data_IF_711816752079
#
_entry.id   IF_711816752079
#
_cell.length_a   1.000
_cell.length_b   1.000
_cell.length_c   1.000
_cell.angle_alpha   90.00
_cell.angle_beta   90.00
_cell.angle_gamma   90.00
#
_symmetry.space_group_name_H-M   'P 1'
#
loop_
_entity.id
_entity.type
_entity.pdbx_description
1 polymer ?
#
# COMPACT_ATOMS: atom_id res chain seq x y z
N UNK A 1 5.21 3.03 8.80
CA UNK A 1 4.27 1.99 8.68
C UNK A 1 5.36 0.79 8.74
N UNK A 2 4.38 -0.11 8.90
CA UNK A 2 4.93 -1.42 8.51
C UNK A 2 5.32 -2.22 7.49
N UNK A 3 4.15 -1.59 6.54
CA UNK A 3 4.03 -2.19 5.17
C UNK A 3 5.31 -1.17 4.33
N UNK A 4 5.82 -0.27 4.15
CA UNK A 4 6.94 0.04 4.53
C UNK A 4 8.15 -0.49 4.58
N UNK A 5 8.30 -0.83 5.75
CA UNK A 5 9.53 -1.37 6.66
C UNK A 5 9.45 -2.47 5.44
N UNK A 6 8.38 -3.36 5.20
CA UNK A 6 8.44 -4.72 4.56
C UNK A 6 9.16 -4.43 3.19
N UNK A 7 8.81 -3.58 2.62
CA UNK A 7 8.99 -3.40 1.10
C UNK A 7 10.32 -2.91 0.96
N UNK A 8 11.00 -1.80 2.16
CA UNK A 8 12.73 -1.56 2.18
C UNK A 8 13.19 -2.90 2.16
N UNK A 9 12.91 -3.97 3.12
CA UNK A 9 13.27 -4.96 3.45
C UNK A 9 13.38 -6.27 2.40
N UNK A 10 12.64 -5.88 1.20
CA UNK A 10 12.48 -6.72 0.18
C UNK A 10 11.07 -7.90 0.24
N UNK A 11 10.75 -8.06 1.48
CA UNK A 11 9.46 -8.59 2.18
C UNK A 11 8.26 -7.84 1.46
N UNK A 12 8.10 -8.36 -0.29
CA UNK A 12 6.90 -7.70 -0.79
C UNK A 12 5.77 -8.35 0.00
N UNK A 13 5.99 -10.02 -0.01
CA UNK A 13 4.88 -10.87 0.16
C UNK A 13 4.01 -10.34 1.15
N UNK A 14 5.08 -9.81 2.34
CA UNK A 14 4.10 -9.40 3.66
C UNK A 14 3.75 -7.91 3.81
N UNK A 15 4.51 -6.48 2.52
CA UNK A 15 4.26 -5.17 2.53
C UNK A 15 2.20 -5.44 1.94
N UNK A 16 2.25 -6.39 0.73
CA UNK A 16 1.15 -6.22 -0.07
C UNK A 16 0.00 -6.07 0.79
N UNK A 17 -0.30 -7.12 1.78
CA UNK A 17 -1.56 -7.28 2.40
C UNK A 17 -1.86 -6.45 3.03
N UNK A 18 -0.76 -5.47 3.94
CA UNK A 18 -0.65 -4.43 4.96
C UNK A 18 -1.18 -2.88 3.87
N UNK A 19 -0.43 -2.57 2.57
CA UNK A 19 -1.25 -1.52 2.07
C UNK A 19 -2.45 -1.94 1.44
N UNK A 20 -2.82 -3.01 1.12
CA UNK A 20 -4.36 -3.64 1.09
C UNK A 20 -5.38 -2.79 2.09
N UNK A 21 -4.82 -3.37 3.25
CA UNK A 21 -5.97 -3.11 4.14
C UNK A 21 -5.68 -1.57 4.64
N UNK A 22 -4.67 -1.07 4.48
CA UNK A 22 -4.86 0.54 4.71
C UNK A 22 -5.29 1.25 3.60
N UNK A 23 -5.28 0.56 2.18
CA UNK A 23 -6.13 1.56 1.37
C UNK A 23 -7.75 0.79 1.44
N UNK A 24 -8.30 -0.24 2.11
CA UNK A 24 -9.41 -0.30 2.26
C UNK A 24 -10.54 0.72 3.52
N UNK A 25 -9.08 0.69 4.76
CA UNK A 25 -9.84 1.57 5.37
C UNK A 25 -10.09 3.28 4.92
N UNK A 26 -8.61 3.64 4.29
CA UNK A 26 -8.57 5.04 3.92
C UNK A 26 -9.93 5.25 2.69
N UNK A 27 -10.04 4.35 1.97
CA UNK A 27 -11.44 4.26 1.08
C UNK A 27 -12.82 4.48 1.28
N UNK A 28 -12.69 3.88 2.99
CA UNK A 28 -14.34 3.85 3.89
C UNK A 28 -13.89 4.94 4.56
N UNK A 29 -13.04 5.57 4.61
CA UNK A 29 -13.25 7.09 5.82
C UNK A 29 -13.34 8.27 5.28
N UNK A 30 -12.18 8.14 4.13
CA UNK A 30 -12.07 9.07 3.12
C UNK A 30 -12.58 9.59 1.90
N UNK A 31 -12.85 8.64 1.00
CA UNK A 31 -13.48 8.43 0.09
C UNK A 31 -12.03 8.39 -1.24
N UNK A 32 -12.72 7.59 -2.55
CA UNK A 32 -11.78 7.53 -3.09
C UNK A 32 -10.92 8.30 -3.84
N UNK A 33 -10.75 9.57 -4.01
CA UNK A 33 -10.50 10.90 -4.37
C UNK A 33 -9.46 11.53 -3.69
N UNK A 34 -9.07 10.67 -2.27
CA UNK A 34 -8.33 11.70 -1.42
C UNK A 34 -7.09 11.40 -1.27
N UNK A 35 -5.96 12.18 -1.16
CA UNK A 35 -4.53 12.25 -1.53
C UNK A 35 -3.72 10.71 -0.88
N UNK A 36 -4.35 10.46 0.27
CA UNK A 36 -3.96 8.79 1.27
C UNK A 36 -4.21 7.29 0.47
N UNK A 37 -5.40 7.93 -0.07
CA UNK A 37 -6.15 6.90 -1.01
C UNK A 37 -5.39 6.33 -2.63
N UNK A 38 -5.00 7.27 -3.32
CA UNK A 38 -3.92 7.74 -4.26
C UNK A 38 -2.27 7.21 -3.61
N UNK A 39 -2.20 8.03 -2.14
CA UNK A 39 -0.53 7.55 -1.93
C UNK A 39 -0.55 5.64 -1.89
N UNK A 40 -1.57 5.19 -1.30
CA UNK A 40 -1.39 4.21 -1.27
C UNK A 40 -1.67 3.15 -2.17
N UNK A 41 -2.49 3.39 -3.39
CA UNK A 41 -2.45 2.46 -4.86
C UNK A 41 -1.37 3.28 -5.70
N UNK A 42 -0.57 4.47 -5.49
CA UNK A 42 1.29 4.24 -6.02
C UNK A 42 2.10 3.54 -4.81
N UNK A 43 1.90 3.25 -3.83
CA UNK A 43 2.59 2.29 -2.71
C UNK A 43 2.33 0.80 -3.24
N UNK A 44 1.49 0.01 -3.75
CA UNK A 44 1.18 -0.94 -4.33
C UNK A 44 1.41 -1.07 -5.64
N UNK A 45 1.47 -0.16 -6.70
CA UNK A 45 1.78 0.07 -7.86
C UNK A 45 3.48 -0.30 -7.98
N UNK A 46 4.01 0.51 -7.01
CA UNK A 46 5.45 0.21 -6.72
C UNK A 46 5.91 -0.98 -6.01
N UNK A 47 5.38 -1.60 -4.81
CA UNK A 47 5.52 -3.21 -4.49
C UNK A 47 5.37 -4.23 -5.58
N UNK A 48 4.13 -4.14 -7.08
CA UNK A 48 4.11 -5.04 -7.77
C UNK A 48 5.21 -5.03 -8.60
N UNK A 49 5.23 -3.88 -8.85
CA UNK A 49 6.65 -3.51 -10.05
C UNK A 49 8.09 -3.98 -9.46
N UNK A 50 8.28 -4.44 -8.28
CA UNK A 50 9.58 -4.64 -7.67
C UNK A 50 9.78 -6.17 -7.28
N UNK A 51 8.02 -6.82 -7.85
CA UNK A 51 7.84 -8.32 -7.47
C UNK A 51 7.92 -8.69 -9.06
N UNK A 52 7.99 -7.90 -10.18
CA UNK A 52 8.11 -8.60 -11.30
C UNK A 52 9.40 -8.94 -11.87
#
# INVERSE_FOLDING_TARGET
>A
NLAALYKVQGNYSQAEPLYQRSLAIWEKALGSEHPNVATSLNNLADLHWQQG
#
